data_IF_552568351767
#
_entry.id   IF_552568351767
#
_cell.length_a   1.000
_cell.length_b   1.000
_cell.length_c   1.000
_cell.angle_alpha   90.00
_cell.angle_beta   90.00
_cell.angle_gamma   90.00
#
_symmetry.space_group_name_H-M   'P 1'
#
loop_
_entity.id
_entity.type
_entity.pdbx_description
1 polymer ?
#
# COMPACT_ATOMS: atom_id res chain seq x y z
N UNK A 1 8.19 -26.09 22.60
CA UNK A 1 9.34 -26.25 21.11
C UNK A 1 8.18 -25.06 20.53
N UNK A 2 6.84 -24.42 20.25
CA UNK A 2 6.81 -23.61 19.71
C UNK A 2 6.54 -22.41 20.31
N UNK A 3 6.13 -22.39 21.77
CA UNK A 3 6.08 -21.18 22.91
C UNK A 3 7.59 -20.47 22.97
N UNK A 4 8.52 -21.26 22.25
CA UNK A 4 9.63 -20.82 22.30
C UNK A 4 10.28 -19.97 20.85
N UNK A 5 9.64 -20.72 19.79
CA UNK A 5 10.36 -20.45 18.53
C UNK A 5 9.57 -19.04 18.31
N UNK A 6 7.98 -18.98 18.59
CA UNK A 6 7.40 -17.27 18.59
C UNK A 6 8.21 -16.35 18.29
N UNK A 7 8.91 -15.84 20.08
CA UNK A 7 9.18 -14.71 20.52
C UNK A 7 10.77 -14.70 19.56
N UNK A 8 11.50 -16.05 19.29
CA UNK A 8 12.57 -16.39 18.41
C UNK A 8 12.30 -15.26 17.26
N UNK A 9 11.04 -15.76 16.21
CA UNK A 9 10.38 -15.03 14.87
C UNK A 9 10.47 -14.19 15.38
N UNK A 10 9.81 -13.47 16.06
CA UNK A 10 9.19 -11.92 16.41
C UNK A 10 10.90 -11.34 16.21
N UNK A 11 11.58 -11.89 17.59
CA UNK A 11 12.97 -10.74 17.87
C UNK A 11 13.73 -10.94 16.94
N UNK A 12 13.94 -11.83 15.62
CA UNK A 12 14.84 -11.86 13.83
C UNK A 12 13.78 -10.34 13.52
N UNK A 13 12.90 -11.29 13.31
CA UNK A 13 11.70 -10.16 12.12
C UNK A 13 11.80 -8.26 12.58
N UNK A 14 11.99 -8.50 13.91
CA UNK A 14 11.86 -6.72 14.59
C UNK A 14 13.36 -6.58 14.22
N UNK A 15 14.42 -7.04 14.56
CA UNK A 15 15.81 -7.05 14.52
C UNK A 15 16.23 -6.56 12.96
N UNK A 16 15.95 -7.46 12.10
CA UNK A 16 15.77 -7.29 10.39
C UNK A 16 15.42 -6.01 9.94
N UNK A 17 13.91 -5.62 10.24
CA UNK A 17 13.36 -4.40 10.06
C UNK A 17 13.43 -3.26 10.80
N UNK A 18 14.40 -3.36 12.08
CA UNK A 18 15.18 -2.23 12.68
C UNK A 18 16.34 -1.71 11.60
N UNK A 19 16.70 -2.88 11.37
CA UNK A 19 18.24 -2.79 10.44
C UNK A 19 18.03 -2.13 9.33
N UNK A 20 17.24 -2.81 8.51
CA UNK A 20 16.81 -1.72 7.09
C UNK A 20 16.60 -0.12 7.21
N UNK A 21 15.53 0.17 8.36
CA UNK A 21 14.93 1.08 8.87
C UNK A 21 16.51 2.04 8.88
N UNK A 22 17.41 1.57 9.84
CA UNK A 22 18.59 2.50 10.08
C UNK A 22 19.28 2.75 9.32
N UNK A 23 19.58 1.78 8.47
CA UNK A 23 20.41 1.77 7.31
C UNK A 23 19.73 2.71 6.35
N UNK A 24 18.44 2.66 6.36
CA UNK A 24 17.72 3.84 5.12
C UNK A 24 18.11 5.34 5.77
N UNK A 25 17.96 5.59 6.77
CA UNK A 25 17.96 6.76 7.53
C UNK A 25 19.53 6.95 7.05
N UNK A 26 20.74 6.51 7.39
CA UNK A 26 22.09 6.19 7.20
C UNK A 26 22.84 6.65 6.12
N UNK A 27 22.40 5.81 5.13
CA UNK A 27 22.88 5.52 3.86
C UNK A 27 22.35 6.47 2.74
N UNK A 28 20.96 7.05 2.84
CA UNK A 28 20.07 7.42 2.13
C UNK A 28 19.81 8.93 2.88
N UNK A 29 20.93 9.86 1.98
CA UNK A 29 21.11 11.09 2.80
C UNK A 29 19.96 12.18 2.18
N UNK A 30 19.67 11.95 0.69
CA UNK A 30 18.88 12.72 -0.47
C UNK A 30 17.15 12.29 0.26
N UNK A 31 16.65 13.55 -0.04
CA UNK A 31 14.94 13.78 0.31
C UNK A 31 14.27 12.24 -0.73
N UNK A 32 14.75 12.65 -2.06
CA UNK A 32 14.67 11.27 -3.27
C UNK A 32 14.67 10.16 -2.96
N UNK A 33 16.10 10.16 -2.56
CA UNK A 33 17.07 8.81 -2.23
C UNK A 33 15.70 7.83 -1.33
N UNK A 34 15.48 8.69 -0.15
CA UNK A 34 14.59 8.54 1.13
C UNK A 34 13.56 7.55 0.57
N UNK A 35 13.25 8.59 -0.53
CA UNK A 35 11.57 8.09 -1.46
C UNK A 35 11.37 6.59 -1.86
N UNK A 36 12.34 6.96 -2.84
CA UNK A 36 13.09 5.50 -3.75
C UNK A 36 13.34 4.26 -3.16
N UNK A 37 13.83 4.69 -1.92
CA UNK A 37 14.66 3.54 -0.92
C UNK A 37 13.00 2.78 -0.16
N UNK A 38 12.43 3.57 0.03
CA UNK A 38 10.75 3.06 0.74
C UNK A 38 10.12 2.24 -0.17
N UNK A 39 10.42 3.43 -1.29
CA UNK A 39 9.07 2.55 -2.44
C UNK A 39 9.88 1.14 -2.68
N UNK A 40 10.93 0.81 -3.01
CA UNK A 40 11.38 -0.18 -3.21
C UNK A 40 11.34 -1.45 -2.53
N UNK A 41 11.84 -0.62 -0.97
CA UNK A 41 11.74 -1.68 -0.07
C UNK A 41 10.72 -2.51 0.38
N UNK A 42 9.40 -1.84 0.14
CA UNK A 42 7.78 -2.19 0.32
C UNK A 42 7.53 -2.93 -1.23
N UNK A 43 7.94 -2.43 -2.11
CA UNK A 43 7.82 -3.08 -3.51
C UNK A 43 8.59 -4.55 -3.09
N UNK A 44 9.46 -4.73 -2.80
CA UNK A 44 10.48 -5.97 -2.91
C UNK A 44 10.03 -6.91 -1.62
N UNK A 45 9.34 -6.17 -0.21
CA UNK A 45 8.93 -7.01 0.50
C UNK A 45 7.59 -7.67 0.23
N UNK A 46 6.36 -7.08 -0.44
CA UNK A 46 5.24 -7.28 -1.00
C UNK A 46 5.44 -8.52 -1.94
N UNK A 47 6.50 -8.28 -3.07
CA UNK A 47 6.95 -9.00 -4.28
C UNK A 47 7.17 -10.89 -3.85
N UNK A 48 8.08 -10.60 -2.30
CA UNK A 48 8.82 -11.73 -1.69
C UNK A 48 7.36 -12.31 -1.33
N UNK A 49 6.68 -11.76 -0.57
CA UNK A 49 5.26 -12.37 0.01
C UNK A 49 4.46 -12.89 -1.24
N UNK A 50 4.26 -12.38 -2.43
CA UNK A 50 3.39 -12.72 -3.58
C UNK A 50 4.22 -14.35 -3.96
N UNK A 51 5.07 -14.26 -3.79
CA UNK A 51 5.98 -15.60 -4.66
C UNK A 51 5.35 -17.01 -4.43
N UNK A 52 4.61 -17.11 -2.74
CA UNK A 52 3.86 -18.31 -2.56
C UNK A 52 2.78 -18.85 -3.52
N UNK A 53 2.05 -17.29 -3.63
CA UNK A 53 1.05 -17.24 -3.97
C UNK A 53 1.26 -17.44 -5.49
N UNK A 54 2.15 -16.75 -6.11
CA UNK A 54 2.33 -17.10 -8.00
C UNK A 54 2.82 -18.23 -8.14
N UNK A 55 3.97 -18.94 -7.02
CA UNK A 55 3.82 -20.23 -7.77
C UNK A 55 3.07 -21.42 -7.64
N UNK A 56 1.91 -21.55 -6.14
CA UNK A 56 0.61 -22.53 -5.97
C UNK A 56 -0.21 -21.94 -7.09
N UNK A 57 -0.35 -20.96 -8.06
CA UNK A 57 -1.33 -20.33 -8.79
C UNK A 57 -1.34 -21.02 -10.30
N UNK A 58 0.37 -21.72 -10.52
CA UNK A 58 0.31 -22.48 -11.46
C UNK A 58 -0.70 -23.80 -11.60
N UNK A 59 -1.13 -24.57 -10.69
CA UNK A 59 -2.00 -25.61 -10.83
C UNK A 59 -4.11 -25.04 -10.50
N UNK A 60 -4.34 -23.26 -10.57
CA UNK A 60 -5.58 -23.24 -10.98
C UNK A 60 -5.88 -23.35 -12.08
N UNK A 61 -6.85 -24.64 -12.43
CA UNK A 61 -7.78 -24.78 -13.26
C UNK A 61 -9.24 -24.16 -13.59
N UNK A 62 -9.33 -23.27 -14.18
CA UNK A 62 -10.26 -22.54 -14.65
C UNK A 62 -11.92 -23.01 -14.90
N UNK A 63 -11.54 -24.35 -15.07
CA UNK A 63 -12.73 -25.16 -15.38
C UNK A 63 -13.56 -25.75 -14.51
N UNK A 64 -13.14 -25.55 -13.05
CA UNK A 64 -13.72 -26.31 -11.54
C UNK A 64 -14.16 -25.21 -11.33
N UNK A 65 -15.49 -24.40 -11.27
CA UNK A 65 -16.38 -23.71 -10.96
C UNK A 65 -15.96 -22.78 -9.06
N UNK A 66 -16.06 -21.78 -8.89
CA UNK A 66 -15.81 -21.00 -7.37
C UNK A 66 -16.30 -22.12 -5.89
N UNK A 67 -16.27 -23.51 -6.92
CA UNK A 67 -16.54 -24.88 -5.55
C UNK A 67 -15.58 -25.77 -5.29
N UNK A 68 -14.46 -25.84 -6.28
CA UNK A 68 -13.79 -26.84 -5.73
C UNK A 68 -12.11 -26.31 -5.21
N UNK A 69 -12.33 -26.29 -4.13
CA UNK A 69 -11.57 -26.35 -3.11
C UNK A 69 -10.13 -25.96 -4.22
N UNK A 70 -9.15 -24.81 -3.47
CA UNK A 70 -7.67 -24.67 -3.59
C UNK A 70 -7.02 -25.75 -3.69
N UNK A 71 -7.07 -26.68 -4.58
CA UNK A 71 -5.72 -27.54 -4.23
C UNK A 71 -4.49 -27.50 -4.49
N UNK A 72 -3.79 -26.26 -2.76
CA UNK A 72 -2.94 -26.27 -3.07
C UNK A 72 -2.27 -27.33 -2.96
N UNK A 73 -1.86 -27.68 -4.07
CA UNK A 73 -0.50 -28.75 -3.93
C UNK A 73 0.63 -28.87 -3.25
N UNK A 74 0.97 -28.57 -1.76
CA UNK A 74 2.08 -27.79 -0.74
C UNK A 74 3.18 -28.89 -1.28
N UNK A 75 3.57 -29.95 -2.15
CA UNK A 75 4.53 -30.26 -2.59
C UNK A 75 5.11 -29.32 -3.18
N UNK A 76 4.75 -28.90 -3.89
CA UNK A 76 5.49 -27.80 -5.39
C UNK A 76 6.41 -26.88 -4.43
N UNK A 77 5.54 -26.53 -2.98
CA UNK A 77 6.47 -25.27 -2.24
C UNK A 77 7.54 -26.24 -1.36
N UNK A 78 7.65 -27.68 -1.18
CA UNK A 78 8.56 -27.78 -0.65
C UNK A 78 10.13 -27.76 -0.76
N UNK A 79 11.01 -27.72 -1.99
CA UNK A 79 11.67 -27.16 -2.47
C UNK A 79 12.05 -25.90 -1.99
N UNK A 80 11.43 -25.31 -2.04
CA UNK A 80 11.32 -23.86 -1.31
C UNK A 80 10.99 -23.74 -0.06
N UNK A 81 10.53 -24.53 0.71
CA UNK A 81 10.21 -24.46 2.02
C UNK A 81 11.70 -24.93 2.85
N UNK A 82 12.37 -25.98 2.15
CA UNK A 82 13.35 -26.11 2.06
C UNK A 82 14.50 -25.20 2.26
N UNK A 83 15.01 -25.02 1.16
CA UNK A 83 15.83 -23.32 1.06
C UNK A 83 15.63 -22.34 2.17
N UNK A 84 14.10 -21.98 2.21
CA UNK A 84 14.07 -20.91 3.30
C UNK A 84 14.30 -21.13 4.72
N UNK A 85 13.82 -22.54 5.34
CA UNK A 85 14.24 -22.94 6.39
C UNK A 85 16.18 -22.72 6.74
N UNK A 86 16.49 -22.55 5.34
CA UNK A 86 17.78 -22.12 5.88
C UNK A 86 18.19 -20.52 5.90
N UNK A 87 17.54 -20.04 5.93
CA UNK A 87 17.39 -18.57 5.69
C UNK A 87 16.82 -17.90 6.93
N UNK A 88 17.47 -16.42 7.62
CA UNK A 88 16.92 -16.41 8.38
C UNK A 88 15.72 -16.16 9.12
N UNK A 89 14.94 -15.67 8.01
CA UNK A 89 13.40 -15.56 8.49
C UNK A 89 12.61 -16.71 8.09
N UNK A 90 13.13 -17.93 7.93
CA UNK A 90 12.45 -19.43 7.95
C UNK A 90 12.64 -20.02 8.56
N UNK A 91 14.35 -20.10 9.40
CA UNK A 91 14.83 -20.81 10.37
C UNK A 91 14.54 -21.19 11.89
N UNK A 92 13.67 -19.91 12.23
CA UNK A 92 12.48 -19.53 13.50
C UNK A 92 11.64 -20.62 13.31
N UNK A 93 11.19 -21.14 12.24
CA UNK A 93 9.82 -21.68 11.71
C UNK A 93 10.13 -23.32 11.94
N UNK A 94 11.36 -23.35 11.40
CA UNK A 94 11.94 -24.54 11.78
C UNK A 94 12.03 -25.38 12.99
N UNK A 95 12.57 -24.54 13.73
CA UNK A 95 13.47 -25.12 15.36
C UNK A 95 12.43 -25.93 15.91
N UNK A 96 10.58 -26.03 15.86
CA UNK A 96 9.96 -26.86 16.44
C UNK A 96 10.06 -27.92 16.13
N UNK A 97 10.09 -28.13 14.80
CA UNK A 97 9.68 -29.43 14.04
C UNK A 97 10.93 -30.28 14.27
N UNK A 98 12.35 -29.50 14.52
CA UNK A 98 13.57 -30.51 14.46
C UNK A 98 13.68 -30.66 16.26
N UNK A 99 13.35 -29.97 16.71
CA UNK A 99 13.23 -30.33 18.26
C UNK A 99 12.30 -31.48 18.10
N UNK A 100 11.08 -31.72 17.45
CA UNK A 100 10.45 -32.77 17.99
C UNK A 100 11.14 -33.77 16.96
N UNK A 101 11.72 -33.79 15.99
CA UNK A 101 11.92 -34.80 15.09
C UNK A 101 13.73 -35.40 15.41
N UNK A 102 14.11 -34.75 16.86
CA UNK A 102 15.18 -35.02 17.66
C UNK A 102 16.69 -34.59 16.65
N UNK A 103 16.55 -34.12 15.67
CA UNK A 103 17.38 -33.42 14.97
C UNK A 103 18.55 -32.30 15.56
N UNK A 104 19.26 -32.59 16.46
CA UNK A 104 19.95 -31.61 16.92
C UNK A 104 21.08 -30.77 16.24
N UNK A 105 21.49 -31.42 15.18
CA UNK A 105 22.45 -30.94 13.96
C UNK A 105 21.72 -29.59 13.52
N UNK A 106 21.03 -29.68 12.48
CA UNK A 106 20.20 -29.09 12.20
C UNK A 106 19.17 -27.63 13.30
N UNK A 107 18.79 -27.92 14.24
CA UNK A 107 18.38 -27.60 14.96
C UNK A 107 19.71 -26.66 15.91
N UNK A 108 20.91 -26.60 15.89
CA UNK A 108 21.79 -26.32 16.52
C UNK A 108 22.40 -25.24 15.11
N UNK A 109 22.34 -25.33 13.96
CA UNK A 109 23.01 -24.76 13.09
C UNK A 109 21.69 -23.82 12.68
N UNK A 110 20.52 -23.97 12.80
CA UNK A 110 19.48 -22.92 12.40
C UNK A 110 19.38 -22.03 13.98
N UNK A 111 19.81 -21.89 15.12
CA UNK A 111 19.88 -21.38 16.26
C UNK A 111 21.14 -20.44 16.04
N UNK A 112 22.22 -21.02 15.54
CA UNK A 112 23.63 -20.52 15.32
C UNK A 112 22.71 -19.47 13.97
N UNK A 113 22.42 -19.77 12.98
CA UNK A 113 22.25 -18.46 11.45
C UNK A 113 20.86 -17.36 12.65
N UNK A 114 20.45 -17.75 13.61
CA UNK A 114 19.10 -17.27 14.42
C UNK A 114 20.12 -15.49 15.06
N UNK A 115 21.76 -16.13 15.72
CA UNK A 115 22.39 -15.54 16.80
C UNK A 115 23.32 -14.76 15.93
N UNK A 116 23.83 -15.06 15.03
CA UNK A 116 24.29 -14.22 13.92
C UNK A 116 24.07 -13.27 12.98
N UNK A 117 22.45 -13.65 12.64
CA UNK A 117 21.43 -12.72 11.97
C UNK A 117 21.72 -11.01 13.32
N UNK A 118 20.96 -12.08 14.64
CA UNK A 118 20.81 -10.72 15.74
C UNK A 118 22.13 -10.00 16.24
N UNK A 119 23.53 -10.65 15.92
CA UNK A 119 24.44 -9.78 16.25
C UNK A 119 24.87 -8.57 14.72
N UNK A 120 24.63 -9.20 13.19
CA UNK A 120 25.08 -8.37 12.43
C UNK A 120 24.26 -7.40 12.71
N UNK A 121 22.96 -7.40 13.00
CA UNK A 121 21.61 -6.40 12.86
C UNK A 121 22.04 -5.49 14.44
N UNK A 122 22.18 -5.73 15.43
CA UNK A 122 22.83 -5.23 16.01
C UNK A 122 24.34 -4.77 15.94
N UNK A 123 25.13 -4.68 15.49
CA UNK A 123 26.51 -4.96 14.92
C UNK A 123 25.90 -3.20 14.18
N UNK A 124 24.67 -3.70 12.77
CA UNK A 124 25.16 -2.69 11.70
C UNK A 124 24.26 -1.09 12.02
N UNK A 125 23.50 -1.38 13.30
CA UNK A 125 22.33 -0.70 14.38
C UNK A 125 23.21 0.36 14.78
N UNK A 126 24.16 -0.17 15.52
CA UNK A 126 25.06 0.40 16.26
C UNK A 126 26.03 1.47 15.84
N UNK A 127 26.84 0.77 14.00
CA UNK A 127 27.30 1.79 13.25
C UNK A 127 26.21 2.62 12.67
N UNK A 128 25.22 2.58 12.10
CA UNK A 128 24.22 3.49 12.01
C UNK A 128 24.06 4.42 12.91
N UNK A 129 23.82 4.28 13.98
CA UNK A 129 23.55 5.25 15.09
C UNK A 129 24.67 6.21 15.26
N UNK A 130 26.02 5.53 15.74
CA UNK A 130 27.11 5.93 15.59
C UNK A 130 27.28 6.89 14.57
N UNK A 131 26.91 6.90 13.44
CA UNK A 131 27.31 7.77 12.13
C UNK A 131 26.43 9.08 12.09
N UNK A 132 24.69 8.41 12.29
CA UNK A 132 24.11 9.39 12.56
C UNK A 132 24.00 10.45 13.30
N UNK A 133 25.21 10.19 14.83
CA UNK A 133 25.45 11.17 15.57
C UNK A 133 26.58 12.27 14.87
N UNK A 134 27.03 11.99 14.40
CA UNK A 134 28.25 12.55 13.77
C UNK A 134 27.82 13.48 12.73
N UNK A 135 26.72 13.38 12.12
CA UNK A 135 26.43 13.67 10.98
C UNK A 135 25.02 14.78 11.33
N UNK A 136 24.37 15.03 12.49
CA UNK A 136 24.09 15.10 13.26
C UNK A 136 24.35 16.82 13.10
N UNK A 137 23.37 18.00 12.04
CA UNK A 137 24.00 18.90 11.82
C UNK A 137 24.51 19.42 10.41
N UNK A 138 24.40 18.37 9.52
CA UNK A 138 24.37 18.43 8.01
C UNK A 138 23.32 18.98 7.48
N UNK A 139 22.43 19.99 7.60
CA UNK A 139 21.43 20.51 7.00
C UNK A 139 21.37 20.52 5.82
N UNK A 140 20.50 19.83 4.97
CA UNK A 140 20.71 19.65 3.63
C UNK A 140 20.81 21.32 3.00
N UNK A 141 21.34 21.52 2.20
CA UNK A 141 21.13 22.78 1.16
C UNK A 141 19.48 22.86 1.38
N UNK A 142 19.73 24.63 1.56
CA UNK A 142 17.96 25.05 1.55
C UNK A 142 17.63 24.82 0.22
N UNK A 143 16.39 24.19 -0.25
CA UNK A 143 15.91 24.45 -1.32
C UNK A 143 15.82 25.47 -2.05
N UNK A 144 16.34 26.11 -2.97
CA UNK A 144 15.78 27.54 -2.98
C UNK A 144 14.80 27.66 -4.19
N UNK A 145 13.86 28.19 -3.64
CA UNK A 145 12.23 27.86 -4.51
C UNK A 145 12.47 28.99 -5.61
N UNK A 146 12.49 28.71 -6.52
CA UNK A 146 12.20 29.50 -7.96
C UNK A 146 11.14 29.74 -8.43
N UNK A 147 10.19 30.94 -8.73
CA UNK A 147 8.70 31.15 -8.71
C UNK A 147 7.73 31.05 -7.39
N UNK A 148 6.37 31.28 -7.73
CA UNK A 148 5.56 30.32 -7.21
C UNK A 148 4.96 28.98 -7.06
N UNK A 149 5.57 28.43 -7.99
CA UNK A 149 5.42 27.03 -7.69
C UNK A 149 3.82 26.78 -8.48
N UNK A 150 3.30 25.54 -7.59
CA UNK A 150 1.92 24.84 -7.99
C UNK A 150 0.75 25.66 -7.68
N UNK A 151 1.09 27.61 -7.02
CA UNK A 151 -0.17 28.11 -6.62
C UNK A 151 -0.26 29.10 -8.27
N UNK A 152 0.71 29.15 -8.94
CA UNK A 152 0.84 29.60 -10.69
C UNK A 152 -0.76 28.77 -10.94
N UNK A 153 -0.86 27.91 -10.78
CA UNK A 153 -1.99 27.02 -11.94
C UNK A 153 -3.28 27.32 -11.29
N UNK A 154 -3.07 27.01 -10.03
CA UNK A 154 -4.40 26.66 -8.85
C UNK A 154 -5.34 28.17 -8.82
N UNK A 155 -6.80 28.49 -9.11
CA UNK A 155 -7.75 29.47 -8.71
C UNK A 155 -6.98 29.92 -7.57
N UNK A 156 -7.34 31.83 -8.42
CA UNK A 156 -7.16 32.54 -6.47
C UNK A 156 -8.09 32.52 -5.96
N UNK A 157 -8.30 32.01 -5.25
CA UNK A 157 -9.23 31.57 -4.07
C UNK A 157 -8.45 30.52 -2.48
N UNK A 158 -9.29 30.52 -1.99
CA UNK A 158 -8.64 30.08 -0.61
C UNK A 158 -8.86 28.78 -0.59
N UNK A 159 -9.63 27.85 -1.17
CA UNK A 159 -9.33 26.76 -1.66
C UNK A 159 -8.66 26.15 -2.68
N UNK A 160 -8.36 27.27 -3.56
CA UNK A 160 -7.08 27.14 -4.72
C UNK A 160 -5.39 27.18 -3.67
N UNK A 161 -5.68 28.55 -3.07
CA UNK A 161 -4.01 27.84 -2.01
C UNK A 161 -3.88 26.35 -1.09
N UNK A 162 -5.28 26.04 -1.05
CA UNK A 162 -5.03 24.38 -0.25
C UNK A 162 -4.83 23.81 -1.15
N UNK A 163 -5.19 23.53 -2.11
CA UNK A 163 -5.30 22.78 -3.40
C UNK A 163 -3.53 22.94 -3.87
N UNK A 164 -3.06 24.08 -3.88
CA UNK A 164 -1.53 24.07 -4.53
C UNK A 164 -0.45 23.61 -3.38
N UNK A 165 -1.19 23.80 -1.96
CA UNK A 165 -0.19 23.17 -0.79
C UNK A 165 0.20 22.58 -0.93
N UNK A 166 -1.16 21.13 -1.42
CA UNK A 166 -0.95 19.74 -1.31
C UNK A 166 -0.60 19.11 -2.47
N UNK A 167 -0.65 19.92 -3.58
CA UNK A 167 -0.10 19.63 -4.41
C UNK A 167 1.67 19.64 -4.55
N UNK A 168 2.38 20.61 -4.18
CA UNK A 168 3.79 20.64 -3.09
C UNK A 168 3.53 19.65 -2.36
N UNK A 169 2.93 19.57 -1.31
CA UNK A 169 3.13 18.32 -0.77
C UNK A 169 3.33 17.06 -1.29
N UNK A 170 2.43 16.54 -2.12
CA UNK A 170 2.09 15.17 -2.89
C UNK A 170 3.31 14.85 -3.93
N UNK A 171 4.68 15.88 -4.22
CA UNK A 171 5.52 15.85 -4.43
C UNK A 171 6.65 16.10 -4.06
N UNK A 172 6.60 16.26 -2.71
CA UNK A 172 7.98 16.41 -2.03
C UNK A 172 7.98 16.10 -0.47
N UNK A 173 6.66 15.12 -0.42
CA UNK A 173 7.11 14.52 1.24
C UNK A 173 7.01 12.64 0.42
N UNK A 174 8.22 11.99 0.54
CA UNK A 174 8.75 10.79 0.45
C UNK A 174 7.24 9.79 0.89
N UNK A 175 7.08 10.12 2.34
CA UNK A 175 5.43 9.28 2.70
C UNK A 175 4.38 8.94 1.86
N UNK A 176 4.17 9.94 1.11
CA UNK A 176 3.11 10.18 0.41
C UNK A 176 3.38 9.20 -1.24
N UNK A 177 4.61 8.79 -1.56
CA UNK A 177 4.74 8.28 -2.77
C UNK A 177 4.05 7.26 -3.24
N UNK A 178 4.20 6.02 -2.07
CA UNK A 178 3.38 5.03 -1.59
C UNK A 178 1.70 5.10 -2.21
N UNK A 179 1.25 6.17 -2.04
CA UNK A 179 -0.03 6.10 -2.59
C UNK A 179 -0.16 5.73 -4.57
N UNK A 180 0.94 6.65 -4.55
CA UNK A 180 1.28 6.78 -6.19
C UNK A 180 2.01 4.95 -6.68
N UNK A 181 2.93 4.28 -5.87
CA UNK A 181 2.99 3.41 -6.36
C UNK A 181 2.41 1.60 -5.92
N UNK A 182 1.59 2.04 -5.01
CA UNK A 182 0.67 1.34 -4.80
C UNK A 182 -0.38 0.73 -5.98
N UNK A 183 -1.20 1.32 -6.49
CA UNK A 183 -1.85 0.69 -7.64
C UNK A 183 -1.32 0.16 -8.91
N UNK A 184 -0.57 0.58 -9.17
CA UNK A 184 0.52 -0.06 -10.09
C UNK A 184 1.22 -0.90 -10.10
N UNK A 185 1.72 -1.11 -8.86
CA UNK A 185 1.68 -2.40 -8.20
C UNK A 185 1.40 -3.53 -8.17
N UNK A 186 -0.11 -3.32 -7.82
CA UNK A 186 -1.32 -4.29 -7.81
C UNK A 186 -1.32 -4.70 -9.04
N UNK A 187 -1.14 -3.92 -10.10
CA UNK A 187 -1.79 -4.20 -11.63
C UNK A 187 -0.38 -5.00 -12.06
N UNK A 188 1.02 -4.81 -11.94
CA UNK A 188 2.09 -5.88 -11.92
C UNK A 188 2.18 -7.09 -11.10
N UNK A 189 1.62 -7.10 -9.73
CA UNK A 189 1.25 -8.44 -8.81
C UNK A 189 -0.14 -9.22 -9.36
N UNK A 190 -1.05 -8.51 -10.31
CA UNK A 190 -2.15 -9.34 -10.39
C UNK A 190 -1.96 -9.40 -12.60
N UNK A 191 -1.23 -9.41 -12.65
CA UNK A 191 -0.83 -9.58 -14.22
C UNK A 191 0.54 -10.68 -14.38
N UNK A 192 1.29 -10.60 -12.82
CA UNK A 192 2.08 -12.10 -13.10
C UNK A 192 1.06 -13.28 -12.46
N UNK A 193 0.01 -13.08 -11.65
CA UNK A 193 -0.30 -13.91 -11.10
C UNK A 193 -1.81 -14.67 -12.45
N UNK A 194 -2.12 -13.67 -13.62
CA UNK A 194 -3.53 -13.91 -14.14
C UNK A 194 -3.31 -15.06 -15.02
N UNK A 195 -2.09 -15.57 -15.19
CA UNK A 195 -2.25 -16.51 -16.50
C UNK A 195 -3.09 -16.18 -17.48
N UNK A 196 -3.82 -16.62 -17.93
CA UNK A 196 -4.50 -16.59 -19.25
C UNK A 196 -6.37 -16.01 -18.46
N UNK A 197 -6.15 -15.26 -17.15
CA UNK A 197 -7.64 -14.67 -16.48
C UNK A 197 -7.28 -13.12 -16.57
N UNK A 198 -7.63 -12.73 -17.95
CA UNK A 198 -7.09 -11.07 -17.75
C UNK A 198 -8.12 -10.38 -17.07
N UNK A 199 -9.13 -10.96 -16.56
CA UNK A 199 -10.13 -10.28 -15.22
C UNK A 199 -9.37 -10.12 -14.28
N UNK A 200 -8.34 -10.74 -13.46
CA UNK A 200 -7.45 -10.88 -12.48
C UNK A 200 -6.72 -9.40 -12.75
N UNK A 201 -6.42 -8.95 -14.34
CA UNK A 201 -5.47 -7.73 -14.19
C UNK A 201 -6.16 -6.19 -13.98
N UNK A 202 -7.69 -6.57 -14.31
CA UNK A 202 -8.41 -5.65 -14.17
C UNK A 202 -8.91 -4.96 -12.64
N UNK A 203 -8.87 -6.17 -11.88
CA UNK A 203 -8.92 -5.99 -10.28
C UNK A 203 -8.43 -5.21 -10.04
N UNK A 204 -6.98 -4.95 -10.31
CA UNK A 204 -6.24 -3.97 -9.49
C UNK A 204 -6.91 -2.35 -9.54
N UNK A 205 -7.63 -2.38 -10.61
CA UNK A 205 -8.05 -0.71 -10.24
C UNK A 205 -8.94 -0.87 -9.21
N UNK A 206 -9.70 -1.57 -9.12
CA UNK A 206 -10.78 -1.74 -8.06
C UNK A 206 -9.69 -1.34 -6.22
N UNK A 207 -8.68 -2.56 -6.26
CA UNK A 207 -7.77 -2.46 -5.00
C UNK A 207 -7.07 -1.17 -5.21
N UNK A 208 -6.31 -0.77 -5.93
CA UNK A 208 -5.84 0.53 -6.47
C UNK A 208 -6.50 1.57 -5.98
N UNK A 209 -7.57 1.88 -6.54
CA UNK A 209 -8.78 2.87 -6.06
C UNK A 209 -8.87 2.80 -4.74
N UNK A 210 -9.25 1.74 -4.06
CA UNK A 210 -9.68 2.10 -2.53
C UNK A 210 -8.53 2.55 -1.49
N UNK A 211 -7.49 1.51 -1.87
CA UNK A 211 -6.54 2.58 -1.25
C UNK A 211 -5.85 3.93 -1.49
N UNK A 212 -6.02 4.18 -2.82
CA UNK A 212 -5.59 5.60 -2.86
C UNK A 212 -5.69 6.31 -2.10
N UNK A 213 -7.03 6.71 -1.53
CA UNK A 213 -7.03 7.36 -0.67
C UNK A 213 -6.81 6.95 1.03
N UNK A 214 -6.19 6.37 1.34
CA UNK A 214 -5.78 5.79 2.58
C UNK A 214 -4.99 6.95 3.32
N UNK A 215 -4.22 7.55 2.37
CA UNK A 215 -3.36 9.09 3.05
C UNK A 215 -3.52 10.10 3.40
N UNK A 216 -4.99 10.55 2.74
CA UNK A 216 -6.06 11.12 2.94
C UNK A 216 -6.82 11.24 4.50
N UNK A 217 -6.99 10.27 5.02
CA UNK A 217 -7.63 9.31 5.95
C UNK A 217 -7.15 9.70 7.20
N UNK A 218 -6.05 10.17 7.11
CA UNK A 218 -5.02 11.16 8.03
C UNK A 218 -4.59 12.24 8.00
N UNK A 219 -5.29 13.09 6.79
CA UNK A 219 -4.11 14.20 6.13
C UNK A 219 -4.01 15.36 6.95
N UNK A 220 -4.58 15.86 7.59
CA UNK A 220 -4.47 16.71 8.90
C UNK A 220 -3.37 16.70 9.28
N UNK A 221 -2.52 15.52 9.94
CA UNK A 221 -1.89 15.48 10.81
C UNK A 221 -0.42 15.31 9.80
N UNK A 222 -0.48 14.96 8.68
CA UNK A 222 0.33 15.01 7.35
C UNK A 222 0.97 16.88 7.54
N UNK A 223 -0.45 17.97 8.00
CA UNK A 223 0.30 19.06 7.62
C UNK A 223 0.83 19.58 8.78
N UNK A 224 1.14 19.16 10.02
CA UNK A 224 1.36 19.50 11.00
C UNK A 224 1.00 20.90 11.53
N UNK A 225 2.52 21.38 11.84
CA UNK A 225 2.10 23.26 12.25
C UNK A 225 1.34 24.05 11.14
N UNK A 226 1.40 23.30 9.88
CA UNK A 226 0.77 24.08 8.79
C UNK A 226 -0.80 24.16 9.16
N UNK A 227 -1.28 23.05 9.25
CA UNK A 227 -2.83 23.49 9.68
C UNK A 227 -3.10 24.33 10.77
N UNK A 228 -2.13 24.59 11.99
CA UNK A 228 -2.29 25.51 13.02
C UNK A 228 -2.22 27.03 12.14
N UNK A 229 -1.87 27.44 11.22
CA UNK A 229 -1.19 28.49 10.82
C UNK A 229 -2.62 28.59 9.93
N UNK A 230 -3.30 27.84 9.40
CA UNK A 230 -4.35 28.24 8.86
C UNK A 230 -5.43 28.10 9.79
N UNK A 231 -5.74 27.56 10.79
CA UNK A 231 -6.99 27.52 11.44
C UNK A 231 -6.55 29.31 12.11
N UNK A 232 -5.34 29.70 12.56
CA UNK A 232 -5.14 30.81 12.88
C UNK A 232 -5.25 32.27 11.86
N UNK A 233 -5.08 31.95 10.41
CA UNK A 233 -5.74 32.50 9.32
C UNK A 233 -7.07 32.70 8.98
N UNK A 234 -7.99 32.08 9.62
CA UNK A 234 -9.35 31.50 9.94
C UNK A 234 -9.80 30.88 8.40
N UNK A 235 -8.93 30.37 7.83
CA UNK A 235 -9.48 29.41 6.75
C UNK A 235 -10.70 28.60 7.18
N UNK A 236 -11.76 28.46 6.22
CA UNK A 236 -13.26 27.78 6.96
C UNK A 236 -12.67 26.13 6.18
N UNK A 237 -13.22 25.22 7.20
CA UNK A 237 -13.07 23.79 6.74
C UNK A 237 -13.29 23.36 5.51
N UNK A 238 -15.02 24.20 5.12
CA UNK A 238 -14.97 23.62 3.71
C UNK A 238 -14.41 23.81 2.56
N UNK A 239 -12.83 25.26 2.99
CA UNK A 239 -12.39 25.53 1.98
C UNK A 239 -11.30 24.46 1.53
N UNK A 240 -10.80 24.07 3.05
CA UNK A 240 -9.89 22.97 3.30
C UNK A 240 -10.63 21.47 2.53
N UNK A 241 -11.50 21.46 3.00
CA UNK A 241 -12.28 20.44 2.07
C UNK A 241 -12.29 20.26 0.90
N UNK A 242 -12.66 21.16 0.15
CA UNK A 242 -12.90 21.73 -1.18
C UNK A 242 -11.47 21.04 -2.01
N UNK A 243 -10.48 21.88 -1.28
CA UNK A 243 -9.24 22.09 -1.44
C UNK A 243 -8.35 20.50 -1.92
N UNK A 244 -8.77 20.06 -0.82
CA UNK A 244 -8.27 18.68 -0.75
C UNK A 244 -9.01 18.09 -1.54
N UNK A 245 -9.91 18.07 -1.94
CA UNK A 245 -11.17 16.78 -2.62
C UNK A 245 -10.83 16.68 -3.98
N UNK A 246 -10.76 18.37 -4.50
CA UNK A 246 -10.34 18.95 -5.86
C UNK A 246 -8.98 17.84 -6.20
N UNK A 247 -7.95 18.20 -5.83
CA UNK A 247 -6.85 17.67 -6.00
C UNK A 247 -6.72 15.92 -6.19
N UNK A 248 -7.46 15.36 -5.11
CA UNK A 248 -7.01 13.76 -5.09
C UNK A 248 -8.06 13.35 -5.83
N UNK A 249 -9.42 13.88 -6.55
CA UNK A 249 -10.44 13.86 -7.53
C UNK A 249 -9.79 13.69 -8.39
N UNK A 250 -9.08 14.46 -8.58
CA UNK A 250 -8.24 15.09 -10.43
C UNK A 250 -7.23 13.68 -10.11
N UNK A 251 -6.48 13.60 -9.48
CA UNK A 251 -5.46 12.47 -9.65
C UNK A 251 -5.98 11.39 -9.75
N UNK A 252 -7.05 11.22 -9.10
CA UNK A 252 -7.67 9.27 -8.95
C UNK A 252 -8.51 9.36 -10.26
N UNK A 253 -9.04 10.46 -10.98
CA UNK A 253 -9.17 10.01 -12.43
C UNK A 253 -8.52 10.26 -13.70
N UNK A 254 -7.54 11.23 -13.42
CA UNK A 254 -6.23 10.66 -14.39
C UNK A 254 -5.25 9.22 -13.99
N UNK A 255 -5.25 9.27 -12.76
CA UNK A 255 -4.51 8.09 -12.49
C UNK A 255 -4.78 6.91 -12.85
N UNK A 256 -6.21 6.43 -12.49
CA UNK A 256 -7.15 5.17 -12.91
C UNK A 256 -7.37 4.86 -14.07
N UNK A 257 -7.36 5.96 -14.90
CA UNK A 257 -7.63 6.25 -16.10
C UNK A 257 -6.58 5.46 -17.18
N UNK A 258 -5.34 6.54 -16.74
CA UNK A 258 -3.82 6.22 -17.44
C UNK A 258 -3.44 4.32 -17.41
N UNK A 259 -4.02 3.95 -15.78
CA UNK A 259 -3.73 2.27 -15.09
C UNK A 259 -4.89 1.60 -16.31
N UNK A 260 -5.92 2.23 -16.22
CA UNK A 260 -7.18 1.40 -17.55
C UNK A 260 -6.24 1.13 -18.67
N UNK A 261 -5.51 2.75 -19.63
CA UNK A 261 -5.31 2.30 -20.81
C UNK A 261 -4.04 1.30 -20.56
N UNK A 262 -3.06 1.23 -19.56
CA UNK A 262 -1.82 0.55 -19.60
C UNK A 262 -2.49 -0.68 -19.58
N UNK A 263 -3.35 -1.57 -18.38
CA UNK A 263 -4.00 -2.51 -18.47
C UNK A 263 -4.37 -3.49 -19.53
N UNK A 264 -5.36 -2.39 -20.41
CA UNK A 264 -6.16 -2.92 -21.82
C UNK A 264 -5.09 -3.04 -22.62
N UNK A 265 -4.08 -2.58 -22.91
CA UNK A 265 -3.23 -2.72 -24.06
C UNK A 265 -2.15 -3.86 -23.53
N UNK A 266 -1.80 -4.15 -22.18
CA UNK A 266 -1.03 -5.19 -21.86
C UNK A 266 -2.00 -6.24 -22.35
N UNK A 267 -3.19 -6.42 -21.84
CA UNK A 267 -4.14 -7.53 -21.97
C UNK A 267 -4.62 -7.61 -23.64
N UNK A 268 -4.61 -6.89 -24.33
CA UNK A 268 -5.12 -6.95 -25.83
C UNK A 268 -6.52 -6.56 -25.68
N UNK A 269 -7.17 -6.10 -24.58
CA UNK A 269 -8.52 -6.29 -24.18
C UNK A 269 -9.40 -5.36 -24.96
N UNK A 270 -8.77 -3.85 -24.99
CA UNK A 270 -9.06 -2.87 -25.94
C UNK A 270 -9.42 -3.11 -27.20
N UNK A 271 -9.03 -3.78 -27.59
CA UNK A 271 -9.36 -4.26 -29.36
C UNK A 271 -10.22 -5.24 -29.31
N UNK A 272 -11.32 -5.72 -28.55
CA UNK A 272 -12.12 -6.68 -28.47
C UNK A 272 -13.33 -5.69 -27.82
N UNK A 273 -14.66 -5.89 -28.69
CA UNK A 273 -15.47 -4.93 -27.79
C UNK A 273 -16.25 -5.27 -26.11
N UNK A 274 -16.06 -6.93 -26.13
CA UNK A 274 -16.06 -7.39 -24.91
C UNK A 274 -15.23 -7.11 -23.77
N UNK A 275 -13.64 -7.28 -23.84
CA UNK A 275 -12.59 -7.03 -22.98
C UNK A 275 -13.06 -5.19 -23.10
N UNK A 276 -13.12 -4.45 -24.06
CA UNK A 276 -13.25 -2.91 -23.30
C UNK A 276 -14.21 -2.53 -22.63
N UNK A 277 -15.47 -3.32 -22.74
CA UNK A 277 -16.56 -3.37 -21.81
C UNK A 277 -16.39 -3.95 -20.40
N UNK A 278 -15.65 -4.52 -20.36
CA UNK A 278 -15.11 -4.75 -19.28
C UNK A 278 -13.90 -4.28 -18.48
N UNK A 279 -13.03 -3.33 -19.45
CA UNK A 279 -12.44 -2.98 -18.74
C UNK A 279 -13.25 -1.56 -18.34
N UNK A 280 -13.96 -0.98 -19.39
CA UNK A 280 -15.01 0.28 -18.49
C UNK A 280 -15.39 -0.13 -17.45
N UNK A 281 -15.63 -1.51 -17.44
CA UNK A 281 -17.08 -1.69 -15.54
C UNK A 281 -15.74 -1.61 -14.78
N UNK A 282 -14.51 -2.27 -14.81
CA UNK A 282 -13.76 -2.60 -13.77
C UNK A 282 -13.08 -0.69 -13.48
N UNK A 283 -13.09 0.03 -14.62
CA UNK A 283 -12.66 1.63 -14.18
C UNK A 283 -13.65 2.03 -13.82
N UNK A 284 -15.26 1.99 -13.95
CA UNK A 284 -16.26 2.53 -13.08
C UNK A 284 -16.09 1.89 -11.51
N UNK A 285 -16.04 0.71 -11.48
CA UNK A 285 -15.53 -0.10 -9.95
C UNK A 285 -14.50 0.44 -9.20
N UNK A 286 -13.46 0.67 -9.72
CA UNK A 286 -12.30 1.64 -9.62
C UNK A 286 -12.54 2.93 -9.10
N UNK A 287 -13.16 3.31 -10.11
CA UNK A 287 -13.84 5.15 -9.62
C UNK A 287 -14.86 4.82 -8.41
N UNK A 288 -15.58 3.93 -8.15
CA UNK A 288 -17.03 4.05 -7.15
C UNK A 288 -15.79 3.29 -5.75
N UNK A 289 -15.07 2.46 -5.95
CA UNK A 289 -14.02 2.53 -5.09
C UNK A 289 -12.95 3.70 -4.26
N UNK A 290 -12.74 4.29 -5.10
CA UNK A 290 -11.80 5.58 -4.62
C UNK A 290 -12.04 6.73 -4.48
N UNK A 291 -13.36 6.82 -4.72
CA UNK A 291 -14.51 8.12 -4.04
C UNK A 291 -15.10 8.13 -3.20
N UNK A 292 -15.79 6.44 -3.09
CA UNK A 292 -16.07 6.22 -1.59
C UNK A 292 -15.19 6.60 -0.46
N UNK A 293 -14.30 5.68 -0.89
CA UNK A 293 -13.03 6.21 -0.04
C UNK A 293 -12.51 7.12 0.24
N UNK A 294 -12.87 8.01 -0.97
CA UNK A 294 -12.03 9.81 -0.62
C UNK A 294 -12.63 10.56 0.49
N UNK A 295 -14.17 10.48 -0.05
CA UNK A 295 -15.15 10.78 0.88
C UNK A 295 -14.98 10.30 2.35
N UNK A 296 -15.40 9.41 2.59
CA UNK A 296 -15.09 8.51 4.32
C UNK A 296 -13.32 9.13 4.51
N UNK A 297 -12.39 9.76 3.81
CA UNK A 297 -11.10 9.55 4.19
C UNK A 297 -10.79 11.18 4.52
N UNK A 298 -12.07 11.89 4.14
CA UNK A 298 -12.25 13.28 4.68
C UNK A 298 -12.83 13.52 5.47
N UNK A 299 -13.73 12.83 6.61
CA UNK A 299 -14.48 12.64 7.17
C UNK A 299 -13.17 12.34 8.76
N UNK A 300 -12.80 11.49 8.44
CA UNK A 300 -11.77 10.56 9.23
C UNK A 300 -10.58 11.23 8.84
N UNK A 301 -10.37 11.93 8.80
CA UNK A 301 -9.22 12.88 8.94
C UNK A 301 -9.13 13.97 9.59
N UNK A 302 -10.62 13.81 9.87
CA UNK A 302 -11.25 15.41 10.79
C UNK A 302 -11.38 14.61 12.67
N UNK A 303 -11.89 13.17 12.78
CA UNK A 303 -12.22 12.82 13.38
C UNK A 303 -10.84 12.08 14.28
N UNK A 304 -10.54 10.98 13.44
CA UNK A 304 -9.61 10.27 13.97
C UNK A 304 -7.89 10.75 13.41
N UNK A 305 -7.30 11.65 13.96
CA UNK A 305 -6.11 11.64 13.61
C UNK A 305 -5.54 11.04 14.97
N UNK A 306 -4.37 10.34 14.26
CA UNK A 306 -3.12 10.14 14.83
C UNK A 306 -1.52 10.56 14.37
N UNK A 307 -0.46 10.72 15.48
CA UNK A 307 0.84 11.04 14.95
C UNK A 307 0.88 10.29 13.95
N UNK A 308 1.64 10.93 12.81
CA UNK A 308 2.56 10.85 11.70
C UNK A 308 4.28 10.81 11.75
N UNK A 309 5.16 9.75 11.10
CA UNK A 309 6.35 10.27 10.90
C UNK A 309 7.35 11.58 10.51
N UNK A 310 8.11 11.98 10.93
CA UNK A 310 9.02 13.41 10.75
C UNK A 310 9.62 13.34 9.33
N UNK A 311 9.55 14.22 8.99
CA UNK A 311 9.70 14.34 6.81
C UNK A 311 11.25 13.59 7.15
N UNK A 312 12.35 13.78 8.54
CA UNK A 312 13.15 14.09 8.74
C UNK A 312 13.76 12.02 8.66
N UNK A 313 12.89 11.52 9.45
CA UNK A 313 13.09 10.19 10.17
C UNK A 313 11.12 9.60 9.20
N UNK A 314 10.98 9.46 8.33
CA UNK A 314 9.84 9.35 7.53
C UNK A 314 9.20 7.47 8.10
N UNK A 315 10.10 6.57 8.50
CA UNK A 315 10.03 5.12 9.20
C UNK A 315 10.50 5.01 10.48
N UNK A 316 10.07 6.31 11.16
CA UNK A 316 10.45 5.86 12.84
C UNK A 316 8.96 6.20 13.17
N UNK A 317 8.54 5.04 14.09
CA UNK A 317 7.31 5.05 14.98
C UNK A 317 6.95 6.13 15.66
N UNK A 318 6.11 7.50 15.64
CA UNK A 318 5.77 8.44 16.46
C UNK A 318 5.89 8.13 17.45
N UNK A 319 6.06 8.55 18.66
CA UNK A 319 5.93 8.06 19.92
C UNK A 319 4.40 8.63 20.56
N UNK A 320 3.91 7.69 21.49
CA UNK A 320 2.58 7.63 21.95
C UNK A 320 1.24 7.61 20.40
N UNK A 321 0.31 6.46 21.72
CA UNK A 321 -0.78 6.17 20.28
C UNK A 321 -0.73 4.82 19.43
N UNK A 322 0.61 4.31 19.64
CA UNK A 322 0.72 3.34 18.96
C UNK A 322 -0.41 2.54 18.25
N UNK A 323 -1.76 2.03 19.19
CA UNK A 323 -3.05 1.54 19.09
C UNK A 323 -3.45 2.57 17.77
N UNK A 324 -4.00 3.52 17.88
CA UNK A 324 -4.41 4.45 17.01
C UNK A 324 -3.93 4.19 15.27
N UNK A 325 -2.54 4.14 15.24
CA UNK A 325 -1.73 4.33 14.73
C UNK A 325 -2.03 2.72 13.49
N UNK A 326 -2.68 1.94 14.33
CA UNK A 326 -2.88 0.54 13.69
C UNK A 326 -4.38 0.36 13.30
N UNK A 327 -5.02 0.75 14.54
CA UNK A 327 -6.75 0.90 14.32
C UNK A 327 -7.58 1.23 13.67
N UNK A 328 -6.80 3.01 13.12
CA UNK A 328 -7.50 3.70 12.53
C UNK A 328 -7.55 3.86 11.31
N UNK A 329 -6.82 2.94 10.72
CA UNK A 329 -6.48 2.92 9.49
C UNK A 329 -7.78 1.71 9.26
N UNK A 330 -7.55 0.56 10.10
CA UNK A 330 -8.17 -0.74 10.44
C UNK A 330 -9.92 -0.30 10.09
N UNK A 331 -10.04 0.88 10.82
CA UNK A 331 -11.66 1.41 10.90
C UNK A 331 -11.84 2.20 9.48
N UNK A 332 -11.38 2.83 8.92
CA UNK A 332 -11.00 3.58 7.91
C UNK A 332 -11.31 2.30 6.77
N UNK A 333 -10.10 1.45 6.24
CA UNK A 333 -10.82 0.98 5.56
C UNK A 333 -12.33 -0.66 5.15
N UNK A 334 -12.09 -0.78 6.71
CA UNK A 334 -13.33 -1.49 6.89
C UNK A 334 -14.81 -0.40 6.57
N UNK A 335 -14.74 0.80 6.63
CA UNK A 335 -15.88 1.39 6.51
C UNK A 335 -16.02 2.02 5.05
N UNK A 336 -14.75 2.26 4.49
CA UNK A 336 -14.69 2.30 2.63
C UNK A 336 -15.36 1.50 2.11
N UNK A 337 -15.65 -0.11 2.55
CA UNK A 337 -16.01 -1.19 1.85
C UNK A 337 -17.44 -1.13 2.38
N UNK A 338 -17.66 -0.83 3.42
CA UNK A 338 -19.48 -0.41 3.47
C UNK A 338 -20.25 0.37 2.75
N UNK A 339 -19.32 1.50 2.49
CA UNK A 339 -20.08 2.08 1.21
C UNK A 339 -19.97 2.01 -0.43
N UNK A 340 -19.11 0.84 -0.75
CA UNK A 340 -19.05 0.23 -1.99
C UNK A 340 -19.92 -0.79 -1.76
N UNK A 341 -20.80 -1.35 -0.72
CA UNK A 341 -21.89 -2.14 -1.01
C UNK A 341 -22.60 -2.50 -1.73
N UNK A 342 -23.56 -1.20 -1.66
CA UNK A 342 -24.41 -0.88 -2.48
C UNK A 342 -24.36 -1.55 -4.19
N UNK A 343 -22.94 -1.21 -4.66
CA UNK A 343 -22.40 -1.64 -6.01
C UNK A 343 -21.60 -2.87 -5.79
N UNK A 344 -21.26 -3.55 -4.80
CA UNK A 344 -21.18 -4.95 -4.64
C UNK A 344 -22.18 -6.18 -4.40
N UNK A 345 -23.41 -5.33 -3.91
CA UNK A 345 -24.78 -6.34 -3.67
C UNK A 345 -25.56 -6.10 -5.16
N UNK A 346 -25.56 -5.29 -5.97
CA UNK A 346 -25.84 -4.80 -7.57
C UNK A 346 -25.35 -5.92 -8.23
N UNK A 347 -24.03 -6.17 -8.31
CA UNK A 347 -23.02 -7.08 -9.05
C UNK A 347 -23.45 -8.52 -8.42
N UNK A 348 -23.88 -8.99 -7.27
CA UNK A 348 -23.85 -10.32 -6.96
C UNK A 348 -25.59 -10.32 -7.15
N UNK A 349 -26.45 -9.71 -6.99
CA UNK A 349 -27.43 -9.87 -7.63
C UNK A 349 -27.82 -10.30 -9.12
N UNK A 350 -26.96 -9.56 -9.89
CA UNK A 350 -26.78 -9.47 -11.16
C UNK A 350 -26.32 -11.10 -11.63
N UNK A 351 -25.08 -11.71 -11.04
CA UNK A 351 -24.80 -12.73 -10.85
C UNK A 351 -25.34 -13.68 -10.48
N UNK A 352 -26.78 -13.89 -9.50
CA UNK A 352 -27.65 -14.75 -8.72
C UNK A 352 -28.81 -14.70 -9.98
N UNK A 353 -29.06 -13.94 -10.58
CA UNK A 353 -30.53 -13.78 -11.47
C UNK A 353 -30.02 -14.94 -12.76
N UNK A 354 -28.57 -14.71 -13.02
CA UNK A 354 -28.33 -15.41 -14.10
C UNK A 354 -28.21 -14.31 -15.36
N UNK A 355 -28.29 -13.14 -15.00
CA UNK A 355 -28.11 -12.03 -16.42
C UNK A 355 -26.95 -11.55 -16.48
N UNK A 356 -26.00 -12.11 -15.64
CA UNK A 356 -24.77 -11.22 -16.16
C UNK A 356 -24.09 -11.06 -17.35
N UNK A 357 -24.29 -11.98 -18.03
CA UNK A 357 -23.26 -11.66 -19.17
C UNK A 357 -24.19 -10.71 -20.39
N UNK A 358 -25.31 -10.39 -19.88
CA UNK A 358 -26.31 -9.32 -20.76
C UNK A 358 -26.24 -8.09 -19.83
N UNK A 359 -26.12 -7.70 -19.15
CA UNK A 359 -26.50 -7.13 -17.90
C UNK A 359 -25.45 -6.54 -16.99
N UNK A 360 -23.96 -6.96 -17.14
CA UNK A 360 -22.78 -6.39 -16.59
C UNK A 360 -22.64 -5.10 -16.35
N UNK A 361 -22.83 -4.42 -17.96
CA UNK A 361 -22.52 -3.18 -18.06
C UNK A 361 -23.39 -2.22 -16.78
N UNK A 362 -24.47 -2.39 -16.50
CA UNK A 362 -25.49 -2.02 -15.91
C UNK A 362 -24.13 -1.57 -14.62
N UNK A 363 -23.27 -2.12 -13.94
CA UNK A 363 -22.48 -1.37 -12.61
C UNK A 363 -21.23 -0.56 -13.02
N UNK A 364 -22.15 -0.32 -14.54
CA UNK A 364 -21.11 1.16 -15.02
C UNK A 364 -21.65 2.56 -14.41
N UNK A 365 -22.88 2.56 -14.48
CA UNK A 365 -23.75 3.75 -13.75
C UNK A 365 -24.29 3.63 -12.84
N UNK A 366 -24.12 2.59 -11.85
CA UNK A 366 -24.50 2.34 -10.95
C UNK A 366 -22.85 2.35 -9.79
N UNK A 367 -22.07 1.95 -10.06
CA UNK A 367 -20.95 2.27 -9.73
C UNK A 367 -20.04 4.20 -9.58
N UNK A 368 -20.86 4.48 -10.83
CA UNK A 368 -20.71 5.96 -10.81
C UNK A 368 -21.58 6.97 -9.98
N UNK A 369 -23.13 6.76 -9.88
CA UNK A 369 -24.28 7.14 -8.92
C UNK A 369 -23.11 6.82 -7.70
N UNK A 370 -22.82 5.73 -6.87
CA UNK A 370 -22.70 4.94 -5.81
C UNK A 370 -21.60 6.11 -5.53
N UNK A 371 -20.21 6.14 -6.22
CA UNK A 371 -19.21 6.93 -5.58
C UNK A 371 -19.39 8.85 -5.87
N UNK A 372 -20.30 9.29 -6.40
CA UNK A 372 -20.81 10.37 -6.78
C UNK A 372 -21.45 10.90 -5.29
N UNK A 373 -22.48 10.01 -5.06
CA UNK A 373 -23.28 10.14 -3.83
C UNK A 373 -22.16 10.10 -2.24
#
# INVERSE_FOLDING_TARGET
>A
AELVAAPLIIVTMMSIAKLIISLSTTLVTSKRGKSVFYIVTVLVFVTICQIPSILLNNGFDPGNGFGSGINLDLRQLAPFAAVAAWTPLGAGFQLPFDAMAGDWLPLAARVAILTATWAVCFLGCTWCLKRERLTLGAGGPAVRIKGVGAFRSMPDSVSGAVSARLVTYLRRDPRLAMMFAMPAFFAVIFGLQSHDINVMVWQSLIWGGWMFSIVESNGLSYDGRGFTMQAISGVRGLDDRIGRVRVYAGIIVVYLAVLAVAIGLYTGDWFTPSGALTGLVFLALGYDAAFCSLGLAEVVSCVFMYPVPSMDKPFSSPQGRAMAQGFFPFIYMLGSLLLVLPTGIAAVALALTGVWDTAYWLLIPIALVNGAA
#
